data_IF_264459447560
#
_entry.id   IF_264459447560
#
_cell.length_a   1.000
_cell.length_b   1.000
_cell.length_c   1.000
_cell.angle_alpha   90.00
_cell.angle_beta   90.00
_cell.angle_gamma   90.00
#
_symmetry.space_group_name_H-M   'P 1'
#
loop_
_entity.id
_entity.type
_entity.pdbx_description
1 polymer ?
#
# COMPACT_ATOMS: atom_id res chain seq x y z
N UNK A 1 -19.00 -18.55 -14.28
CA UNK A 1 -19.84 -19.82 -13.05
C UNK A 1 -21.02 -19.71 -13.20
N UNK A 2 -21.34 -20.47 -12.24
CA UNK A 2 -22.91 -20.46 -11.90
C UNK A 2 -23.44 -18.98 -11.45
N UNK A 3 -22.66 -18.18 -10.28
CA UNK A 3 -23.41 -17.41 -9.86
C UNK A 3 -22.87 -16.27 -11.07
N UNK A 4 -22.13 -16.17 -12.54
CA UNK A 4 -22.14 -14.92 -13.10
C UNK A 4 -23.49 -15.02 -14.26
N UNK A 5 -23.67 -16.71 -14.20
CA UNK A 5 -25.19 -16.76 -15.12
C UNK A 5 -26.09 -16.39 -14.48
N UNK A 6 -26.17 -16.33 -13.34
CA UNK A 6 -27.71 -15.69 -12.91
C UNK A 6 -27.79 -13.77 -13.58
N UNK A 7 -26.52 -13.31 -13.48
CA UNK A 7 -26.84 -11.83 -14.09
C UNK A 7 -26.56 -12.20 -15.44
N UNK A 8 -26.68 -13.27 -16.37
CA UNK A 8 -27.48 -13.40 -17.77
C UNK A 8 -28.94 -13.87 -18.56
N UNK A 9 -29.21 -13.42 -18.93
CA UNK A 9 -31.04 -13.18 -19.59
C UNK A 9 -30.66 -13.92 -21.20
N UNK A 10 -31.74 -15.02 -21.12
CA UNK A 10 -32.43 -15.75 -22.20
C UNK A 10 -32.23 -14.58 -23.73
N UNK A 11 -30.75 -15.35 -24.21
CA UNK A 11 -30.32 -13.82 -25.16
C UNK A 11 -28.82 -14.03 -25.55
N UNK A 12 -28.19 -14.32 -24.61
CA UNK A 12 -26.74 -14.02 -23.91
C UNK A 12 -26.42 -12.70 -23.70
N UNK A 13 -27.38 -11.92 -23.17
CA UNK A 13 -27.17 -10.47 -23.03
C UNK A 13 -26.76 -10.62 -21.17
N UNK A 14 -25.74 -9.80 -20.86
CA UNK A 14 -25.64 -9.08 -19.29
C UNK A 14 -26.53 -8.40 -19.26
N UNK A 15 -27.40 -8.01 -17.98
CA UNK A 15 -28.41 -7.38 -17.21
C UNK A 15 -27.59 -6.47 -16.65
N UNK A 16 -26.71 -6.96 -15.81
CA UNK A 16 -25.64 -6.11 -14.95
C UNK A 16 -24.25 -7.10 -14.81
N UNK A 17 -23.65 -6.46 -14.07
CA UNK A 17 -22.13 -6.54 -14.06
C UNK A 17 -21.86 -7.92 -13.00
N UNK A 18 -21.41 -9.27 -13.37
CA UNK A 18 -21.84 -9.96 -12.35
C UNK A 18 -20.67 -9.49 -11.21
N UNK A 19 -20.84 -10.05 -9.99
CA UNK A 19 -19.91 -9.69 -8.66
C UNK A 19 -18.90 -10.19 -8.74
N UNK A 20 -18.59 -11.41 -9.00
CA UNK A 20 -17.46 -12.11 -9.40
C UNK A 20 -16.92 -11.66 -10.88
N UNK A 21 -17.91 -10.93 -11.55
CA UNK A 21 -16.92 -10.85 -13.05
C UNK A 21 -15.41 -9.74 -12.75
N UNK A 22 -14.84 -10.13 -13.89
CA UNK A 22 -13.55 -9.57 -13.61
C UNK A 22 -14.06 -7.63 -14.26
N UNK A 23 -14.83 -7.52 -14.98
CA UNK A 23 -15.38 -6.20 -15.18
C UNK A 23 -15.75 -5.92 -14.30
N UNK A 24 -16.04 -5.96 -13.21
CA UNK A 24 -16.39 -5.49 -11.74
C UNK A 24 -15.46 -4.55 -11.31
N UNK A 25 -14.72 -4.21 -11.65
CA UNK A 25 -13.32 -3.50 -11.36
C UNK A 25 -12.67 -4.67 -10.15
N UNK A 26 -12.64 -5.65 -10.01
CA UNK A 26 -12.08 -6.76 -9.34
C UNK A 26 -12.76 -6.37 -7.88
N UNK A 27 -13.55 -6.09 -7.64
CA UNK A 27 -14.52 -5.56 -6.17
C UNK A 27 -13.93 -6.89 -5.51
N UNK A 28 -13.32 -6.65 -4.04
CA UNK A 28 -13.43 -7.56 -3.04
C UNK A 28 -14.38 -7.49 -1.59
N UNK A 29 -14.96 -7.28 -2.16
CA UNK A 29 -15.88 -6.79 -0.86
C UNK A 29 -15.93 -5.21 0.14
N UNK A 30 -16.82 -5.57 0.90
CA UNK A 30 -16.56 -4.17 1.64
C UNK A 30 -14.75 -4.40 2.59
N UNK A 31 -14.04 -2.93 2.51
CA UNK A 31 -13.37 -2.85 2.86
C UNK A 31 -13.38 -2.35 4.05
N UNK A 32 -12.89 -2.69 5.38
CA UNK A 32 -13.03 -2.23 6.70
C UNK A 32 -12.17 -0.89 6.80
N UNK A 33 -12.96 -0.14 7.73
CA UNK A 33 -12.29 1.57 7.85
C UNK A 33 -10.47 1.12 8.70
N UNK A 34 -10.40 0.76 9.50
CA UNK A 34 -9.46 0.35 9.45
C UNK A 34 -8.16 -0.15 8.39
N UNK A 35 -8.84 -0.30 7.46
CA UNK A 35 -7.68 -1.18 6.12
C UNK A 35 -8.04 0.04 5.03
N UNK A 36 -9.38 0.85 4.78
CA UNK A 36 -9.33 1.70 3.36
C UNK A 36 -8.62 3.20 3.88
N UNK A 37 -7.68 3.45 4.74
CA UNK A 37 -7.05 4.49 4.99
C UNK A 37 -5.67 4.30 5.08
N UNK A 38 -5.10 2.84 4.31
CA UNK A 38 -3.68 2.83 4.65
C UNK A 38 -2.34 3.43 3.64
N UNK A 39 -1.89 4.20 3.18
CA UNK A 39 -1.02 4.38 2.25
C UNK A 39 0.00 3.51 2.00
N UNK A 40 0.40 3.28 1.12
CA UNK A 40 0.95 2.45 0.41
C UNK A 40 2.55 2.05 0.59
N UNK A 41 3.02 3.03 1.98
CA UNK A 41 4.00 2.54 2.85
C UNK A 41 3.50 1.68 4.24
N UNK A 42 2.61 2.69 4.38
CA UNK A 42 1.51 1.65 5.79
C UNK A 42 1.58 0.06 5.37
N UNK A 43 1.04 -0.19 4.47
CA UNK A 43 1.07 -1.53 3.61
C UNK A 43 1.85 -2.51 3.75
N UNK A 44 3.39 -1.55 3.64
CA UNK A 44 4.77 -2.23 3.27
C UNK A 44 4.75 -2.92 4.42
N UNK A 45 4.67 -1.71 5.84
CA UNK A 45 5.58 -2.14 6.98
C UNK A 45 4.44 -3.10 7.81
N UNK A 46 3.01 -3.46 6.84
CA UNK A 46 2.51 -4.34 7.65
C UNK A 46 2.48 -5.87 7.02
N UNK A 47 2.46 -5.68 6.31
CA UNK A 47 2.76 -6.90 5.51
C UNK A 47 3.82 -7.95 5.91
N UNK A 48 3.22 -9.41 5.74
CA UNK A 48 3.70 -10.03 6.46
C UNK A 48 5.11 -10.87 5.43
N UNK A 49 4.84 -10.70 4.01
CA UNK A 49 6.58 -11.00 3.32
C UNK A 49 6.47 -9.51 2.16
N UNK A 50 7.92 -9.65 1.95
CA UNK A 50 7.64 -8.73 0.46
C UNK A 50 8.61 -9.25 -0.66
N UNK A 51 8.09 -9.50 -1.42
CA UNK A 51 8.17 -9.69 -2.79
C UNK A 51 9.11 -8.38 -3.90
N UNK A 52 8.84 -7.13 -3.30
CA UNK A 52 9.00 -6.04 -4.26
C UNK A 52 9.51 -4.77 -3.41
N UNK A 53 10.91 -4.39 -3.79
CA UNK A 53 11.51 -3.03 -3.83
C UNK A 53 11.04 -2.33 -4.83
N UNK A 54 10.48 -1.09 -4.72
CA UNK A 54 9.87 -0.62 -4.94
C UNK A 54 11.03 0.83 -4.92
N UNK A 55 11.11 1.69 -6.26
CA UNK A 55 11.96 2.96 -6.74
C UNK A 55 10.42 3.86 -6.95
N UNK A 56 10.20 4.75 -6.35
CA UNK A 56 9.15 6.19 -6.31
C UNK A 56 10.14 7.41 -6.98
N UNK A 57 9.99 8.19 -7.79
CA UNK A 57 10.57 9.27 -8.25
C UNK A 57 9.01 10.15 -8.07
N UNK A 58 9.22 11.65 -6.95
CA UNK A 58 8.78 12.62 -7.10
C UNK A 58 9.18 13.69 -7.73
N UNK A 59 8.01 14.11 -8.86
CA UNK A 59 8.19 15.21 -9.43
C UNK A 59 7.87 16.50 -9.01
N UNK A 60 8.56 17.24 -8.78
CA UNK A 60 7.99 18.78 -7.97
C UNK A 60 7.19 19.37 -9.24
N UNK A 61 6.47 20.27 -8.67
CA UNK A 61 5.00 21.52 -9.13
C UNK A 61 5.33 21.69 -10.21
N UNK A 62 6.19 21.74 -11.15
CA UNK A 62 6.92 22.75 -12.16
C UNK A 62 7.14 22.05 -13.37
N UNK A 63 6.76 21.02 -13.69
CA UNK A 63 6.93 20.75 -15.35
C UNK A 63 5.51 20.99 -15.84
N UNK A 64 5.40 22.02 -16.83
CA UNK A 64 4.27 22.80 -17.45
C UNK A 64 3.96 21.89 -18.53
N UNK A 65 4.70 20.40 -19.00
CA UNK A 65 3.87 19.55 -19.55
C UNK A 65 3.10 18.50 -19.03
N UNK A 66 3.21 18.35 -17.97
CA UNK A 66 3.13 16.99 -16.89
C UNK A 66 1.65 17.99 -16.15
N UNK A 67 0.15 18.16 -16.34
CA UNK A 67 -0.66 18.69 -15.66
C UNK A 67 -0.78 17.53 -14.51
N UNK A 68 -0.26 16.56 -14.29
CA UNK A 68 -0.13 14.92 -13.23
C UNK A 68 0.60 15.09 -12.34
N UNK A 69 -0.27 15.61 -11.14
CA UNK A 69 1.13 15.38 -10.48
C UNK A 69 1.27 14.19 -9.93
N UNK A 70 2.21 13.32 -11.31
CA UNK A 70 2.68 12.51 -11.42
C UNK A 70 3.93 11.54 -10.52
N UNK A 71 3.84 10.79 -9.43
CA UNK A 71 4.78 9.68 -8.93
C UNK A 71 4.73 9.00 -9.67
N UNK A 72 6.04 8.71 -10.65
CA UNK A 72 6.68 8.28 -11.82
C UNK A 72 7.21 6.95 -10.87
N UNK A 73 7.35 5.57 -10.69
CA UNK A 73 7.82 4.62 -10.27
C UNK A 73 8.49 3.31 -11.12
N UNK A 74 9.63 2.66 -10.86
CA UNK A 74 9.76 1.57 -11.12
C UNK A 74 9.83 0.51 -10.30
N UNK A 75 8.99 -0.52 -10.09
CA UNK A 75 9.23 -1.62 -9.37
C UNK A 75 9.75 -2.76 -9.82
N UNK A 76 10.72 -3.27 -9.01
CA UNK A 76 11.58 -4.47 -8.79
C UNK A 76 11.06 -5.32 -8.18
N UNK A 77 10.70 -7.08 -8.66
CA UNK A 77 10.40 -7.88 -8.20
C UNK A 77 11.15 -8.59 -8.25
N UNK A 78 12.24 -9.31 -6.88
CA UNK A 78 13.05 -10.01 -6.43
C UNK A 78 12.72 -11.38 -6.42
N UNK A 79 13.35 -12.60 -7.26
CA UNK A 79 12.92 -14.17 -7.01
C UNK A 79 13.30 -14.36 -5.25
N UNK A 80 12.33 -14.16 -4.07
CA UNK A 80 12.41 -14.24 -2.79
C UNK A 80 12.02 -15.81 -2.25
N UNK A 81 13.23 -16.14 -1.63
CA UNK A 81 12.70 -16.98 -1.24
C UNK A 81 11.33 -17.65 0.09
N UNK A 82 10.64 -17.63 0.01
CA UNK A 82 9.39 -17.45 0.62
C UNK A 82 9.52 -17.99 1.93
N UNK A 83 10.47 -18.59 2.19
CA UNK A 83 10.58 -19.33 3.94
C UNK A 83 10.67 -18.56 5.02
N UNK A 84 10.75 -17.19 4.80
CA UNK A 84 10.72 -16.13 5.64
C UNK A 84 9.82 -15.04 6.00
N UNK A 85 8.70 -15.39 6.16
CA UNK A 85 7.11 -14.57 6.23
C UNK A 85 7.71 -14.17 7.61
N UNK A 86 6.98 -12.89 8.03
CA UNK A 86 7.18 -12.24 9.22
C UNK A 86 6.41 -12.76 10.28
N UNK A 87 6.68 -13.05 11.21
CA UNK A 87 5.67 -13.39 12.38
C UNK A 87 5.93 -12.50 13.45
N UNK A 88 6.77 -11.35 13.06
CA UNK A 88 6.69 -9.94 14.38
C UNK A 88 6.51 -8.81 13.63
N UNK A 89 5.41 -7.77 13.95
CA UNK A 89 5.35 -6.76 12.79
C UNK A 89 4.43 -5.40 13.99
N UNK A 90 5.12 -4.25 13.68
CA UNK A 90 5.50 -3.68 12.25
C UNK A 90 6.69 -3.94 12.21
N UNK A 91 7.55 -4.01 10.53
CA UNK A 91 8.76 -4.12 10.73
C UNK A 91 9.73 -3.25 11.54
N UNK A 92 10.71 -3.19 11.93
CA UNK A 92 12.15 -2.24 12.43
C UNK A 92 11.68 -0.86 11.34
N UNK A 93 11.92 0.35 11.81
CA UNK A 93 11.97 1.47 10.98
C UNK A 93 13.15 1.34 9.64
N UNK A 94 14.79 0.65 10.81
CA UNK A 94 15.80 0.57 10.26
C UNK A 94 15.49 -0.63 8.97
N UNK A 95 15.44 -1.72 9.25
CA UNK A 95 14.84 -2.57 8.03
C UNK A 95 14.28 -2.15 6.72
N UNK A 96 13.12 -1.12 6.95
CA UNK A 96 11.94 -1.19 6.08
C UNK A 96 13.17 0.04 5.13
N UNK A 97 13.93 0.98 5.18
CA UNK A 97 14.93 1.46 4.50
C UNK A 97 15.67 1.15 3.09
N UNK A 98 15.74 -0.23 3.26
CA UNK A 98 16.10 -0.40 1.69
C UNK A 98 14.92 -1.31 0.82
N UNK A 99 14.23 -1.05 1.25
CA UNK A 99 12.75 -1.20 0.52
C UNK A 99 12.18 -0.73 -0.40
N UNK A 100 12.33 1.02 -0.20
CA UNK A 100 11.72 1.74 -0.32
C UNK A 100 12.74 3.01 -0.56
N UNK A 101 13.13 3.46 -1.83
CA UNK A 101 14.13 4.54 -2.46
C UNK A 101 12.86 5.92 -2.73
N UNK A 102 13.06 6.95 -2.38
CA UNK A 102 12.38 8.07 -2.92
C UNK A 102 13.58 9.07 -3.68
N UNK A 103 13.25 8.81 -4.72
CA UNK A 103 14.07 9.85 -5.73
C UNK A 103 13.15 11.20 -5.88
N UNK A 104 13.91 12.55 -5.52
CA UNK A 104 13.07 13.80 -5.51
C UNK A 104 13.92 14.43 -6.69
N UNK A 105 12.98 14.67 -8.12
CA UNK A 105 13.43 15.35 -8.89
C UNK A 105 13.03 17.01 -9.05
N UNK A 106 14.04 17.80 -8.77
CA UNK A 106 14.10 19.66 -9.34
C UNK A 106 14.96 19.79 -9.53
N UNK A 107 14.63 21.10 -10.24
CA UNK A 107 15.23 22.03 -11.17
C UNK A 107 16.63 22.64 -10.60
N UNK A 108 16.42 22.79 -9.02
CA UNK A 108 17.35 24.00 -8.20
C UNK A 108 18.05 22.88 -7.87
N UNK A 109 17.55 21.65 -7.52
CA UNK A 109 18.64 20.65 -6.43
C UNK A 109 18.86 21.06 -5.79
N UNK A 110 17.46 22.03 -4.85
CA UNK A 110 17.09 22.39 -3.13
C UNK A 110 15.95 21.38 -3.00
N UNK A 111 16.10 21.16 -1.83
CA UNK A 111 14.42 20.47 -1.00
C UNK A 111 14.07 22.57 -0.49
N UNK A 112 13.05 22.24 -1.40
CA UNK A 112 11.95 23.56 -0.97
C UNK A 112 11.25 23.10 0.17
N UNK A 113 10.17 24.10 0.84
CA UNK A 113 9.18 23.83 2.27
C UNK A 113 7.99 23.70 1.22
N UNK A 114 7.90 23.17 0.08
CA UNK A 114 7.01 23.22 -1.03
C UNK A 114 6.98 21.75 -0.74
N UNK A 115 8.19 21.06 -1.15
CA UNK A 115 8.40 19.72 -1.27
C UNK A 115 7.90 19.08 -0.37
N UNK A 116 9.06 19.42 0.88
CA UNK A 116 8.45 18.61 2.15
C UNK A 116 6.78 18.68 2.56
N UNK A 117 6.35 19.80 2.12
CA UNK A 117 5.06 19.92 2.13
C UNK A 117 4.52 18.56 1.16
N UNK A 118 4.65 18.29 0.38
CA UNK A 118 4.55 17.66 -0.97
C UNK A 118 4.65 15.93 -0.44
N UNK A 119 5.84 15.36 0.40
CA UNK A 119 5.90 14.52 1.23
C UNK A 119 5.68 14.30 1.66
N UNK A 120 5.02 15.09 3.02
CA UNK A 120 4.11 14.64 4.36
C UNK A 120 2.51 14.46 3.33
N UNK A 121 1.95 14.65 2.39
CA UNK A 121 0.93 14.47 1.19
C UNK A 121 0.90 13.12 0.84
N UNK A 122 2.48 12.16 0.75
CA UNK A 122 2.65 11.87 -0.38
C UNK A 122 2.09 10.23 0.33
N UNK A 123 1.90 9.19 -0.42
CA UNK A 123 1.50 7.76 0.24
C UNK A 123 2.45 7.15 0.54
N UNK A 124 3.78 7.67 1.32
CA UNK A 124 4.96 7.16 1.70
C UNK A 124 5.58 7.31 3.15
N UNK A 125 4.30 8.32 3.67
CA UNK A 125 3.90 8.57 5.06
C UNK A 125 3.42 7.35 6.03
N UNK A 126 4.35 7.14 7.17
CA UNK A 126 3.42 5.73 7.78
C UNK A 126 3.17 6.48 9.07
N UNK A 127 1.79 6.37 9.51
CA UNK A 127 1.50 6.99 10.72
C UNK A 127 1.01 5.96 11.77
N UNK A 128 1.89 6.00 12.70
CA UNK A 128 2.39 4.81 13.68
C UNK A 128 0.24 4.63 14.32
N UNK A 129 -0.07 5.30 14.71
CA UNK A 129 -1.79 5.39 14.75
C UNK A 129 -2.39 3.93 14.02
N UNK A 130 -2.50 4.52 12.86
CA UNK A 130 -3.10 3.78 11.33
C UNK A 130 -2.19 2.19 11.61
N UNK A 131 -1.29 1.93 11.53
CA UNK A 131 -0.33 0.91 11.44
C UNK A 131 -1.04 0.11 13.05
N UNK A 132 -1.06 0.34 13.71
CA UNK A 132 -1.04 -0.08 15.23
C UNK A 132 -2.82 -0.64 14.80
N UNK A 133 -4.25 0.13 14.70
CA UNK A 133 -5.36 -0.42 14.03
C UNK A 133 -5.37 -0.99 13.38
N UNK A 134 -4.94 -0.92 12.07
CA UNK A 134 -4.74 -1.99 11.13
C UNK A 134 -4.37 -3.42 11.65
N UNK A 135 -3.15 -3.68 11.97
CA UNK A 135 -2.75 -4.60 12.69
C UNK A 135 -3.29 -5.55 13.97
N UNK A 136 -3.86 -4.62 15.06
CA UNK A 136 -4.97 -5.03 15.77
C UNK A 136 -6.44 -5.87 14.77
N UNK A 137 -6.75 -5.13 14.02
CA UNK A 137 -7.90 -5.56 13.27
C UNK A 137 -7.50 -6.94 12.46
N UNK A 138 -6.44 -6.58 11.65
CA UNK A 138 -5.97 -8.02 11.07
C UNK A 138 -5.52 -9.57 11.99
N UNK A 139 -5.36 -8.84 12.98
CA UNK A 139 -5.11 -10.22 13.80
C UNK A 139 -6.17 -11.01 14.18
N UNK A 140 -7.71 -10.28 14.08
CA UNK A 140 -8.84 -10.63 15.19
C UNK A 140 -9.84 -11.17 13.84
N UNK A 141 -9.15 -10.50 12.71
CA UNK A 141 -10.44 -10.71 11.51
C UNK A 141 -9.56 -11.59 10.66
N UNK A 142 -8.30 -11.75 10.23
CA UNK A 142 -7.23 -12.36 9.23
C UNK A 142 -6.90 -13.42 10.38
N UNK A 143 -7.24 -14.83 9.39
CA UNK A 143 -6.18 -16.10 9.65
C UNK A 143 -4.71 -16.15 9.57
N UNK A 144 -4.19 -15.74 8.30
CA UNK A 144 -3.04 -15.15 8.18
C UNK A 144 -2.36 -13.95 9.06
N UNK A 145 -3.01 -13.48 10.21
CA UNK A 145 -2.29 -12.95 10.73
C UNK A 145 -2.71 -12.43 12.36
N UNK A 146 -3.05 -13.92 12.46
CA UNK A 146 -3.61 -14.10 14.38
C UNK A 146 -2.59 -15.17 14.85
N UNK A 147 -1.45 -15.23 14.57
CA UNK A 147 0.16 -15.89 14.78
C UNK A 147 1.29 -14.44 14.90
N UNK A 148 0.41 -13.35 14.15
CA UNK A 148 1.69 -12.18 14.41
C UNK A 148 1.50 -11.70 15.76
N UNK A 149 2.97 -11.23 16.10
CA UNK A 149 3.34 -10.54 17.09
C UNK A 149 3.37 -9.08 16.99
N UNK A 150 3.03 -8.23 18.00
CA UNK A 150 2.84 -6.73 17.58
C UNK A 150 4.21 -6.12 17.97
N UNK A 151 5.17 -5.65 17.79
CA UNK A 151 6.47 -5.15 17.93
C UNK A 151 6.58 -3.69 18.76
N UNK A 152 6.46 -4.04 19.85
CA UNK A 152 5.76 -2.49 20.33
C UNK A 152 7.40 -1.24 20.33
N UNK A 153 8.29 -1.90 20.14
CA UNK A 153 10.06 -1.52 20.16
C UNK A 153 9.70 -0.78 18.84
N UNK A 154 9.60 -1.38 17.84
CA UNK A 154 9.29 -1.43 16.45
C UNK A 154 8.31 0.22 16.01
N UNK A 155 7.24 -0.40 16.69
CA UNK A 155 6.08 0.88 16.38
C UNK A 155 6.62 1.84 17.24
N UNK A 156 7.30 1.74 18.71
CA UNK A 156 7.74 3.60 18.78
C UNK A 156 8.84 3.96 17.66
N UNK A 157 9.38 3.25 16.99
CA UNK A 157 10.34 4.16 15.91
C UNK A 157 9.64 4.69 15.22
N UNK A 158 8.54 4.72 14.83
CA UNK A 158 7.62 5.41 13.63
C UNK A 158 6.72 6.86 14.11
N UNK A 159 7.08 7.74 13.38
CA UNK A 159 6.21 8.94 13.90
C UNK A 159 5.02 8.84 14.13
N UNK A 160 4.44 9.68 15.44
CA UNK A 160 2.53 9.64 15.76
C UNK A 160 1.61 10.33 14.38
N UNK A 161 2.14 11.23 13.47
CA UNK A 161 2.22 11.85 12.53
C UNK A 161 3.08 12.29 11.08
#
# INVERSE_FOLDING_TARGET
CSHCWLSVRNGREFVEVPLCSWANGCWVGELPEELAGLSFAEELVILRAHSTKCWVKLKARHDPRNWQRGASGNVCIHPHAVEKIAAKLPRPYKSNRDDIAVIIVTDDKAVTPEILETLKKSPLVVRRGVILKALNWLKKHNRLYEDVEIDEEALSEYPDD
#
